data_IF_531749883519
#
_entry.id   IF_531749883519
#
_cell.length_a   1.000
_cell.length_b   1.000
_cell.length_c   1.000
_cell.angle_alpha   90.00
_cell.angle_beta   90.00
_cell.angle_gamma   90.00
#
_symmetry.space_group_name_H-M   'P 1'
#
loop_
_entity.id
_entity.type
_entity.pdbx_description
1 polymer ?
#
# COMPACT_ATOMS: atom_id res chain seq x y z
N UNK A 1 -6.08 16.09 -11.06
CA UNK A 1 -6.10 15.34 -12.12
C UNK A 1 -7.20 14.05 -12.06
N UNK A 2 -6.60 13.05 -11.14
CA UNK A 2 -7.18 11.94 -10.81
C UNK A 2 -8.57 11.80 -10.48
N UNK A 3 -8.85 12.86 -9.22
CA UNK A 3 -10.14 13.01 -8.68
C UNK A 3 -11.18 13.17 -9.54
N UNK A 4 -10.96 14.43 -10.31
CA UNK A 4 -11.71 15.01 -10.99
C UNK A 4 -12.57 13.37 -12.16
N UNK A 5 -11.45 13.42 -12.60
CA UNK A 5 -11.94 11.86 -13.71
C UNK A 5 -12.13 11.19 -13.17
N UNK A 6 -12.16 10.62 -11.98
CA UNK A 6 -13.57 9.73 -11.55
C UNK A 6 -14.75 10.17 -10.73
N UNK A 7 -15.03 11.35 -10.49
CA UNK A 7 -16.14 12.08 -10.33
C UNK A 7 -17.47 12.06 -11.51
N UNK A 8 -17.18 11.89 -12.95
CA UNK A 8 -17.90 12.36 -13.56
C UNK A 8 -18.50 10.68 -14.85
N UNK A 9 -17.56 10.26 -14.85
CA UNK A 9 -18.52 9.07 -16.11
C UNK A 9 -19.49 7.96 -15.53
N UNK A 10 -20.11 7.73 -15.25
CA UNK A 10 -21.16 6.77 -14.73
C UNK A 10 -20.46 5.11 -14.78
N UNK A 11 -19.57 5.25 -15.42
CA UNK A 11 -19.16 3.60 -15.85
C UNK A 11 -18.47 3.49 -14.23
N UNK A 12 -17.64 4.52 -14.22
CA UNK A 12 -16.58 4.32 -13.14
C UNK A 12 -17.07 3.96 -11.41
N UNK A 13 -18.33 4.93 -11.18
CA UNK A 13 -19.06 4.50 -9.83
C UNK A 13 -20.16 3.22 -9.99
N UNK A 14 -19.76 2.56 -11.01
CA UNK A 14 -20.79 1.40 -11.05
C UNK A 14 -20.07 0.09 -10.66
N UNK A 15 -18.57 0.32 -10.38
CA UNK A 15 -17.81 -1.01 -9.94
C UNK A 15 -16.46 -0.56 -9.00
N UNK A 16 -16.82 0.43 -8.56
CA UNK A 16 -16.02 1.00 -7.43
C UNK A 16 -16.64 0.55 -6.29
N UNK A 17 -15.63 -0.03 -5.52
CA UNK A 17 -15.97 -1.06 -4.08
C UNK A 17 -16.21 0.28 -3.16
N UNK A 18 -16.94 0.45 -1.80
CA UNK A 18 -16.77 0.68 -0.92
C UNK A 18 -15.45 1.14 -0.28
N UNK A 19 -14.51 0.04 -0.13
CA UNK A 19 -12.98 0.32 0.45
C UNK A 19 -12.34 0.91 -0.78
N UNK A 20 -12.95 1.40 -1.99
CA UNK A 20 -11.76 1.73 -2.70
C UNK A 20 -12.22 3.50 -2.65
N UNK A 21 -13.08 3.92 -2.39
CA UNK A 21 -13.63 5.06 -1.88
C UNK A 21 -12.83 5.76 -0.68
N UNK A 22 -13.16 4.84 0.36
CA UNK A 22 -12.31 5.43 1.23
C UNK A 22 -10.97 5.45 1.40
N UNK A 23 -10.25 4.24 0.69
CA UNK A 23 -8.56 4.29 0.50
C UNK A 23 -8.62 5.41 -0.21
N UNK A 24 -9.03 6.24 -1.34
CA UNK A 24 -8.94 7.64 -2.06
C UNK A 24 -9.04 8.49 -1.36
N UNK A 25 -10.24 8.58 -0.79
CA UNK A 25 -10.66 9.88 0.57
C UNK A 25 -9.43 9.55 1.72
N UNK A 26 -9.24 8.85 2.43
CA UNK A 26 -7.85 8.89 2.97
C UNK A 26 -6.55 8.99 2.02
N UNK A 27 -6.23 8.74 1.28
CA UNK A 27 -5.24 9.01 0.24
C UNK A 27 -5.10 10.54 0.53
N UNK A 28 -6.08 11.29 -0.04
CA UNK A 28 -6.41 12.91 -0.17
C UNK A 28 -5.81 13.60 0.76
N UNK A 29 -6.98 13.09 2.28
CA UNK A 29 -6.97 13.82 3.45
C UNK A 29 -4.99 13.40 3.51
N UNK A 30 -4.36 12.30 3.50
CA UNK A 30 -3.12 11.82 3.89
C UNK A 30 -2.29 13.02 2.63
N UNK A 31 -2.62 13.04 1.76
CA UNK A 31 -1.59 14.15 0.67
C UNK A 31 -2.01 15.85 1.29
N UNK A 32 -3.03 15.96 1.46
CA UNK A 32 -3.68 17.39 2.13
C UNK A 32 -2.52 17.29 3.50
N UNK A 33 -2.50 16.35 4.01
CA UNK A 33 -2.20 17.06 5.51
C UNK A 33 -0.75 16.96 5.45
N UNK A 34 -0.20 15.90 4.56
CA UNK A 34 1.24 16.19 4.47
C UNK A 34 1.60 17.38 3.72
N UNK A 35 1.11 18.07 3.12
CA UNK A 35 1.38 19.08 1.76
C UNK A 35 0.79 20.14 3.03
N UNK A 36 0.22 20.50 3.79
CA UNK A 36 0.53 21.41 4.98
C UNK A 36 1.39 21.44 5.89
N UNK A 37 1.31 19.78 6.21
CA UNK A 37 2.91 20.11 7.05
C UNK A 37 4.27 20.59 6.40
N UNK A 38 3.97 20.19 5.31
CA UNK A 38 6.21 20.79 4.63
C UNK A 38 5.48 22.27 4.70
N UNK A 39 4.40 23.02 4.26
CA UNK A 39 4.33 24.40 4.54
C UNK A 39 4.49 25.48 5.28
N UNK A 40 4.02 24.59 6.43
CA UNK A 40 3.76 25.41 7.32
C UNK A 40 4.74 25.26 8.67
N UNK A 41 5.35 23.65 8.64
CA UNK A 41 6.03 23.41 9.42
C UNK A 41 7.46 23.28 8.99
N UNK A 42 8.12 23.58 8.14
CA UNK A 42 9.21 24.31 7.25
C UNK A 42 10.57 23.54 8.13
N UNK A 43 10.47 23.83 9.36
CA UNK A 43 10.94 23.37 10.69
C UNK A 43 11.64 21.78 10.66
N UNK A 44 10.65 21.05 10.34
CA UNK A 44 10.18 19.49 10.33
C UNK A 44 11.41 18.97 10.81
N UNK A 45 12.44 19.69 9.52
CA UNK A 45 14.05 19.03 10.04
C UNK A 45 14.64 18.57 11.21
N UNK A 46 14.44 19.60 12.38
CA UNK A 46 15.09 19.82 13.54
C UNK A 46 14.42 18.88 14.02
N UNK A 47 13.05 18.07 14.32
CA UNK A 47 12.69 17.98 15.41
C UNK A 47 12.47 15.92 14.77
N UNK A 48 12.54 16.13 12.98
CA UNK A 48 12.40 14.81 12.90
C UNK A 48 12.96 13.52 13.44
N UNK A 49 14.46 13.80 13.46
CA UNK A 49 15.18 12.91 13.85
C UNK A 49 15.32 12.43 15.26
N UNK A 50 14.76 13.08 15.95
CA UNK A 50 14.77 13.26 17.50
C UNK A 50 13.38 12.69 18.27
N UNK A 51 11.95 12.98 17.09
CA UNK A 51 10.83 12.74 17.81
C UNK A 51 10.29 11.91 16.84
N UNK A 52 10.02 11.74 15.61
CA UNK A 52 8.89 11.30 14.52
C UNK A 52 10.17 9.80 14.22
N UNK A 53 11.12 10.08 13.98
CA UNK A 53 12.15 8.37 13.89
C UNK A 53 12.06 7.81 14.95
N UNK A 54 12.30 7.85 16.03
CA UNK A 54 12.13 7.29 17.45
C UNK A 54 10.81 7.41 17.55
N UNK A 55 10.21 7.65 17.37
CA UNK A 55 8.21 7.05 17.41
C UNK A 55 7.75 6.18 16.45
N UNK A 56 8.86 6.14 15.29
CA UNK A 56 8.15 5.32 14.16
C UNK A 56 8.73 3.86 14.82
N UNK A 57 10.24 3.72 15.49
CA UNK A 57 10.70 2.85 15.58
C UNK A 57 10.37 1.97 16.95
N UNK A 58 9.45 3.04 17.88
CA UNK A 58 9.03 2.54 19.25
C UNK A 58 7.53 2.08 18.95
N UNK A 59 6.86 1.71 17.63
CA UNK A 59 5.63 1.82 17.28
C UNK A 59 6.43 0.06 16.81
N UNK A 60 7.26 -0.08 15.57
CA UNK A 60 7.79 -1.27 14.96
C UNK A 60 8.12 -1.87 16.23
N UNK A 61 9.05 -1.65 16.98
CA UNK A 61 8.72 -2.63 18.57
C UNK A 61 7.67 -2.83 19.47
N UNK A 62 6.53 -2.84 18.89
CA UNK A 62 5.05 -2.71 19.77
C UNK A 62 5.50 -1.96 20.98
N UNK A 63 6.06 -1.43 20.99
CA UNK A 63 5.86 -0.50 22.31
C UNK A 63 6.04 1.47 21.86
N UNK A 64 4.78 1.84 21.51
CA UNK A 64 4.24 3.12 21.22
C UNK A 64 4.63 4.26 22.55
N UNK A 65 5.76 4.72 22.88
CA UNK A 65 5.75 5.66 23.37
C UNK A 65 5.49 7.38 22.88
N UNK A 66 4.44 7.90 23.28
CA UNK A 66 3.49 8.74 22.83
C UNK A 66 4.42 10.26 23.70
N UNK A 67 5.16 10.48 24.38
CA UNK A 67 5.72 11.26 24.66
C UNK A 67 6.54 12.18 23.52
N UNK A 68 7.23 11.21 22.88
CA UNK A 68 8.02 11.94 21.68
C UNK A 68 7.18 12.53 20.41
N UNK A 69 6.03 12.15 20.49
CA UNK A 69 5.11 12.93 19.40
C UNK A 69 4.08 13.57 20.17
N UNK A 70 4.07 14.12 21.36
CA UNK A 70 2.96 14.95 22.31
C UNK A 70 3.33 16.31 21.89
N UNK A 71 4.42 16.94 22.04
CA UNK A 71 4.21 18.42 21.55
C UNK A 71 4.65 18.74 20.32
N UNK A 72 4.21 17.85 18.98
CA UNK A 72 4.41 18.05 17.87
C UNK A 72 2.72 18.61 17.13
N UNK A 73 3.12 19.36 15.91
CA UNK A 73 1.29 20.10 15.80
C UNK A 73 0.41 19.21 15.21
N UNK A 74 -1.18 19.77 15.49
CA UNK A 74 -2.11 18.65 15.99
C UNK A 74 -1.67 18.38 14.32
N UNK A 75 -1.24 18.94 12.84
CA UNK A 75 -1.44 18.78 11.55
C UNK A 75 -0.13 17.08 11.69
N UNK A 76 0.70 17.14 12.03
CA UNK A 76 1.64 16.45 12.24
C UNK A 76 1.15 15.30 12.60
N UNK A 77 0.31 15.00 14.31
CA UNK A 77 -0.09 14.22 14.63
C UNK A 77 -1.51 13.84 13.49
N UNK A 78 -2.15 14.28 13.07
CA UNK A 78 -2.72 13.83 11.80
C UNK A 78 -2.28 13.01 10.62
N UNK A 79 -1.36 13.32 10.45
CA UNK A 79 -0.74 12.94 9.52
C UNK A 79 0.02 11.82 9.54
N UNK A 80 0.62 11.49 11.05
CA UNK A 80 1.28 10.36 11.48
C UNK A 80 -0.39 9.04 11.90
N UNK A 81 -1.41 9.06 12.36
CA UNK A 81 -2.28 8.68 12.74
C UNK A 81 -3.05 8.10 10.95
N UNK A 82 -2.91 9.05 10.24
CA UNK A 82 -3.25 8.55 8.82
C UNK A 82 -2.60 7.41 8.35
N UNK A 83 -1.05 8.04 8.06
CA UNK A 83 -0.31 6.53 7.77
C UNK A 83 -0.27 5.52 8.57
N UNK A 84 -0.93 5.52 9.88
CA UNK A 84 -0.94 4.17 10.25
C UNK A 84 -2.31 3.38 9.97
N UNK A 85 -3.04 4.68 9.70
CA UNK A 85 -4.95 3.67 9.27
C UNK A 85 -4.70 3.43 7.93
N UNK A 86 -4.02 3.79 6.95
CA UNK A 86 -3.67 3.66 5.57
C UNK A 86 -2.50 2.30 5.22
N UNK A 87 -1.82 2.17 6.35
CA UNK A 87 -1.13 1.12 6.59
C UNK A 87 -2.11 -0.09 6.97
N UNK A 88 -3.23 0.21 7.88
CA UNK A 88 -3.66 -0.97 8.34
C UNK A 88 -4.78 -1.25 7.41
N UNK A 89 -4.81 -0.23 6.39
CA UNK A 89 -6.08 -0.80 5.32
C UNK A 89 -5.56 -1.41 4.12
N UNK A 90 -4.00 -1.20 3.95
CA UNK A 90 -2.99 -1.98 3.11
C UNK A 90 -3.73 -3.36 2.69
N UNK A 91 -3.53 -4.32 3.23
CA UNK A 91 -3.99 -5.42 3.02
C UNK A 91 -5.51 -5.61 2.32
N UNK A 92 -6.49 -4.28 2.59
CA UNK A 92 -7.86 -4.78 2.37
C UNK A 92 -8.27 -4.01 1.14
N UNK A 93 -7.45 -3.32 0.91
CA UNK A 93 -6.97 -2.54 -0.40
C UNK A 93 -6.67 -3.00 -1.75
N UNK A 94 -7.08 -2.02 -2.54
CA UNK A 94 -6.36 -2.60 -4.25
C UNK A 94 -4.49 -2.50 -4.07
N UNK A 95 -4.47 -1.37 -2.86
CA UNK A 95 -2.83 -1.12 -2.79
C UNK A 95 -2.24 -2.95 -2.38
N UNK A 96 -2.85 -3.58 -2.23
CA UNK A 96 -2.15 -5.01 -2.41
C UNK A 96 -1.10 -5.62 -3.21
N UNK A 97 -1.60 -4.94 -4.50
CA UNK A 97 -1.65 -5.33 -5.92
C UNK A 97 -0.08 -4.74 -6.30
N UNK A 98 -0.06 -3.43 -5.50
CA UNK A 98 1.36 -3.20 -5.68
C UNK A 98 2.48 -3.82 -5.20
N UNK A 99 2.48 -4.78 -4.42
CA UNK A 99 3.07 -6.35 -3.52
C UNK A 99 3.31 -7.44 -5.20
N UNK A 100 2.63 -7.51 -5.82
CA UNK A 100 2.56 -7.98 -7.48
C UNK A 100 3.48 -7.54 -8.31
N UNK A 101 4.38 -6.41 -8.14
CA UNK A 101 4.85 -5.90 -9.56
C UNK A 101 5.95 -7.08 -9.72
N UNK A 102 5.94 -7.36 -11.07
CA UNK A 102 6.76 -8.39 -12.00
C UNK A 102 8.18 -8.05 -12.39
N UNK A 103 9.16 -7.48 -11.19
CA UNK A 103 9.60 -7.23 -11.38
C UNK A 103 10.97 -8.87 -11.61
N UNK A 104 10.49 -9.89 -11.83
CA UNK A 104 10.85 -10.66 -12.69
C UNK A 104 11.30 -10.78 -13.73
N UNK A 105 9.70 -10.01 -15.02
CA UNK A 105 10.02 -9.66 -16.10
C UNK A 105 11.05 -8.86 -16.83
N UNK A 106 11.75 -8.36 -15.80
CA UNK A 106 13.22 -7.89 -16.48
C UNK A 106 14.28 -8.94 -16.94
N UNK A 107 14.23 -10.05 -16.22
CA UNK A 107 14.84 -11.03 -16.68
C UNK A 107 14.21 -12.45 -17.15
N UNK A 108 12.91 -12.52 -17.70
CA UNK A 108 12.18 -13.45 -17.70
C UNK A 108 12.40 -13.62 -19.77
N UNK A 109 12.69 -15.13 -20.11
CA UNK A 109 12.88 -15.16 -21.33
C UNK A 109 11.48 -14.64 -21.86
N UNK A 110 11.50 -14.69 -23.07
CA UNK A 110 11.02 -14.37 -24.25
C UNK A 110 9.65 -15.68 -24.00
N UNK A 111 9.70 -16.64 -24.20
CA UNK A 111 9.12 -18.05 -24.83
C UNK A 111 9.23 -18.47 -23.63
N UNK A 112 7.96 -18.53 -22.72
CA UNK A 112 7.74 -19.67 -21.24
C UNK A 112 7.03 -20.72 -22.74
N UNK A 113 7.48 -21.78 -22.43
CA UNK A 113 6.35 -23.17 -23.09
C UNK A 113 6.32 -23.94 -21.70
N UNK A 114 4.74 -23.61 -21.17
CA UNK A 114 4.60 -24.93 -20.32
C UNK A 114 4.41 -26.27 -21.06
N UNK A 115 4.99 -27.20 -20.55
CA UNK A 115 4.85 -28.59 -21.12
C UNK A 115 3.51 -28.99 -20.54
N UNK A 116 2.32 -29.89 -21.47
CA UNK A 116 1.38 -30.78 -20.55
C UNK A 116 2.21 -31.86 -20.46
N UNK A 117 2.23 -32.65 -19.16
CA UNK A 117 2.60 -33.52 -18.98
C UNK A 117 1.27 -34.59 -19.21
N UNK A 118 0.94 -35.15 -20.16
CA UNK A 118 0.00 -36.42 -20.04
C UNK A 118 0.33 -37.09 -18.95
N UNK A 119 -0.36 -37.28 -18.15
CA UNK A 119 -0.63 -38.28 -17.28
C UNK A 119 -1.67 -39.54 -17.84
N UNK A 120 -0.79 -40.61 -17.96
CA UNK A 120 -1.03 -41.51 -18.86
C UNK A 120 -0.26 -42.71 -19.56
N UNK A 121 1.29 -42.53 -19.22
CA UNK A 121 2.24 -43.75 -19.04
C UNK A 121 2.45 -44.48 -18.22
N UNK A 122 1.66 -44.71 -17.79
CA UNK A 122 1.35 -46.34 -16.45
C UNK A 122 0.43 -47.59 -17.13
N UNK A 123 0.00 -47.38 -18.26
CA UNK A 123 -1.16 -48.24 -18.50
C UNK A 123 -0.40 -49.23 -19.80
N UNK A 124 0.37 -49.82 -20.50
CA UNK A 124 0.94 -50.60 -21.33
C UNK A 124 2.14 -51.34 -20.89
N UNK A 125 2.51 -51.95 -19.68
CA UNK A 125 3.05 -53.01 -18.99
C UNK A 125 2.25 -54.49 -18.89
N UNK A 126 0.79 -54.67 -18.94
CA UNK A 126 0.39 -55.93 -18.65
C UNK A 126 -0.20 -56.25 -19.91
N UNK A 127 -0.20 -55.97 -21.11
CA UNK A 127 -0.74 -57.00 -22.34
C UNK A 127 -0.02 -57.53 -23.20
N UNK A 128 0.76 -58.57 -22.84
CA UNK A 128 1.82 -59.80 -23.70
C UNK A 128 2.82 -60.44 -22.30
N UNK A 129 1.68 -61.15 -21.94
CA UNK A 129 2.01 -62.50 -22.02
C UNK A 129 0.92 -63.10 -22.97
#
# INVERSE_FOLDING_TARGET
>A
MLMIRRAFPPRIRAITSVMDVVLLVGLFVQVVAGIWTAIFYGWGSSWYAGAAVPYLWSVLQFNPNISLVENLPLMVKVHIVGAFSLVGLFPFTRLVHFLSLPIQYIWRSPQVVVGNQSVGAVTHSESKL
#
